data_IF_823718683171
#
_entry.id   IF_823718683171
#
_cell.length_a   1.000
_cell.length_b   1.000
_cell.length_c   1.000
_cell.angle_alpha   90.00
_cell.angle_beta   90.00
_cell.angle_gamma   90.00
#
_symmetry.space_group_name_H-M   'P 1'
#
loop_
_entity.id
_entity.type
_entity.pdbx_description
1 polymer ?
#
# COMPACT_ATOMS: atom_id res chain seq x y z
N UNK A 1 -61.84 79.57 55.76
CA UNK A 1 -62.35 78.75 54.48
C UNK A 1 -61.10 78.26 53.73
N UNK A 2 -60.39 79.21 53.18
CA UNK A 2 -59.77 78.15 52.19
C UNK A 2 -58.40 77.48 52.74
N UNK A 3 -58.03 77.70 53.81
CA UNK A 3 -56.65 76.89 54.37
C UNK A 3 -56.89 75.79 54.59
N UNK A 4 -58.13 75.31 55.06
CA UNK A 4 -59.10 73.80 55.29
C UNK A 4 -59.07 72.76 54.04
N UNK A 5 -59.63 73.63 53.02
CA UNK A 5 -59.78 73.25 51.42
C UNK A 5 -58.00 72.44 50.99
N UNK A 6 -57.22 73.76 50.81
CA UNK A 6 -55.94 73.46 51.10
C UNK A 6 -55.46 71.94 51.66
N UNK A 7 -55.41 71.99 52.87
CA UNK A 7 -55.45 71.36 53.81
C UNK A 7 -55.39 69.60 53.33
N UNK A 8 -56.82 69.58 53.40
CA UNK A 8 -57.22 68.49 52.93
C UNK A 8 -56.81 67.72 51.21
N UNK A 9 -57.15 69.11 50.44
CA UNK A 9 -56.60 68.54 49.43
C UNK A 9 -54.96 68.36 48.86
N UNK A 10 -54.06 68.36 49.88
CA UNK A 10 -52.57 67.98 50.11
C UNK A 10 -52.83 66.83 50.44
N UNK A 11 -53.32 66.49 51.42
CA UNK A 11 -54.17 65.09 52.57
C UNK A 11 -54.50 63.83 51.76
N UNK A 12 -55.21 64.21 50.46
CA UNK A 12 -55.55 63.20 49.81
C UNK A 12 -54.76 63.60 48.51
N UNK A 13 -53.74 64.35 47.65
CA UNK A 13 -52.47 63.74 46.68
C UNK A 13 -51.34 63.56 48.13
N UNK A 14 -51.39 62.95 49.29
CA UNK A 14 -50.57 62.36 50.12
C UNK A 14 -51.22 60.73 50.23
N UNK A 15 -51.79 60.82 50.13
CA UNK A 15 -53.00 59.02 50.07
C UNK A 15 -52.76 58.95 48.84
N UNK A 16 -53.04 60.18 47.79
CA UNK A 16 -52.95 59.31 46.33
C UNK A 16 -51.32 58.71 45.96
N UNK A 17 -50.45 59.65 46.26
CA UNK A 17 -48.94 58.95 46.05
C UNK A 17 -49.14 58.09 47.07
N UNK A 18 -49.31 57.45 48.32
CA UNK A 18 -49.04 56.52 49.27
C UNK A 18 -49.87 55.12 48.56
N UNK A 19 -50.19 55.39 47.61
CA UNK A 19 -51.64 54.03 47.20
C UNK A 19 -50.66 53.97 45.42
N UNK A 20 -50.64 54.85 45.09
CA UNK A 20 -49.52 54.96 43.98
C UNK A 20 -47.64 54.17 43.94
N UNK A 21 -47.59 54.64 45.00
CA UNK A 21 -46.26 54.18 45.14
C UNK A 21 -45.91 52.31 45.08
N UNK A 22 -46.82 51.71 45.60
CA UNK A 22 -47.05 49.98 44.82
C UNK A 22 -47.20 49.50 43.88
N UNK A 23 -48.01 50.52 43.11
CA UNK A 23 -47.89 50.56 41.91
C UNK A 23 -46.79 51.38 40.77
N UNK A 24 -45.95 51.85 41.18
CA UNK A 24 -44.83 52.00 40.73
C UNK A 24 -43.45 51.04 41.36
N UNK A 25 -44.25 50.01 41.34
CA UNK A 25 -43.07 49.09 41.45
C UNK A 25 -42.57 48.37 40.08
N UNK A 26 -41.37 49.10 39.49
CA UNK A 26 -40.41 48.55 38.20
C UNK A 26 -39.29 48.02 38.69
N UNK A 27 -38.83 48.08 40.10
CA UNK A 27 -37.47 47.48 40.43
C UNK A 27 -37.56 45.82 40.43
N UNK A 28 -38.66 45.56 41.12
CA UNK A 28 -38.68 44.09 41.40
C UNK A 28 -38.88 43.21 39.47
N UNK A 29 -39.98 43.68 39.06
CA UNK A 29 -40.26 43.32 37.84
C UNK A 29 -39.18 43.59 36.76
N UNK A 30 -38.53 44.72 36.82
CA UNK A 30 -37.12 44.91 35.70
C UNK A 30 -36.23 44.21 36.26
N UNK A 31 -36.07 44.12 37.01
CA UNK A 31 -35.07 42.74 37.48
C UNK A 31 -35.34 41.69 37.40
N UNK A 32 -36.84 40.86 37.37
CA UNK A 32 -36.92 39.99 37.03
C UNK A 32 -36.87 39.38 35.41
N UNK A 33 -37.16 40.93 34.75
CA UNK A 33 -37.37 40.48 33.12
C UNK A 33 -35.31 40.46 32.76
N UNK A 34 -34.27 41.13 33.50
CA UNK A 34 -33.24 41.79 33.20
C UNK A 34 -32.58 40.23 33.52
N UNK A 35 -33.08 39.15 34.13
CA UNK A 35 -32.53 38.30 35.01
C UNK A 35 -32.79 37.26 34.02
N UNK A 36 -34.17 36.80 33.16
CA UNK A 36 -34.87 36.51 32.65
C UNK A 36 -34.33 36.60 31.30
N UNK A 37 -33.98 37.79 30.91
CA UNK A 37 -32.92 38.13 29.45
C UNK A 37 -31.73 38.18 29.41
N UNK A 38 -31.21 37.76 30.87
CA UNK A 38 -29.52 37.26 30.69
C UNK A 38 -29.58 35.79 30.39
N UNK A 39 -30.50 34.98 30.98
CA UNK A 39 -30.59 33.62 31.49
C UNK A 39 -30.59 33.11 29.55
N UNK A 40 -32.12 34.09 29.02
CA UNK A 40 -31.85 33.37 28.18
C UNK A 40 -30.97 33.68 26.84
N UNK A 41 -30.00 34.90 26.58
CA UNK A 41 -28.90 35.25 26.41
C UNK A 41 -27.40 34.27 26.84
N UNK A 42 -27.53 33.57 28.10
CA UNK A 42 -26.39 32.82 27.97
C UNK A 42 -26.88 31.33 27.34
N UNK A 43 -28.33 30.88 27.45
CA UNK A 43 -28.88 29.81 26.48
C UNK A 43 -28.79 29.96 25.07
N UNK A 44 -28.71 31.22 24.20
CA UNK A 44 -27.92 31.60 23.29
C UNK A 44 -26.76 31.56 23.01
N UNK A 45 -25.80 31.93 24.07
CA UNK A 45 -24.33 31.77 23.42
C UNK A 45 -24.18 30.41 23.61
N UNK A 46 -24.88 29.30 24.82
CA UNK A 46 -24.46 28.25 24.62
C UNK A 46 -24.66 27.11 23.63
N UNK A 47 -25.80 27.46 22.69
CA UNK A 47 -26.44 26.87 21.40
C UNK A 47 -25.06 27.47 20.10
N UNK A 48 -25.44 28.73 20.18
CA UNK A 48 -23.76 28.97 19.26
C UNK A 48 -22.46 28.34 19.50
N UNK A 49 -21.66 27.86 21.09
CA UNK A 49 -21.26 27.57 20.91
C UNK A 49 -21.18 25.82 20.70
N UNK A 50 -21.84 25.42 20.58
CA UNK A 50 -22.32 23.88 20.50
C UNK A 50 -22.53 23.23 18.91
N UNK A 51 -22.94 25.24 18.21
CA UNK A 51 -23.68 24.91 16.89
C UNK A 51 -21.94 24.94 16.19
N UNK A 52 -21.05 25.67 16.46
CA UNK A 52 -19.99 25.98 16.14
C UNK A 52 -19.04 25.09 16.42
N UNK A 53 -18.97 24.40 17.66
CA UNK A 53 -18.55 22.63 17.76
C UNK A 53 -18.57 21.98 16.94
N UNK A 54 -20.33 21.22 16.93
CA UNK A 54 -20.36 20.41 15.97
C UNK A 54 -20.09 20.88 14.44
N UNK A 55 -20.14 21.94 13.75
CA UNK A 55 -19.28 22.54 12.42
C UNK A 55 -18.06 21.79 12.57
N UNK A 56 -17.36 21.98 13.59
CA UNK A 56 -15.81 22.13 13.70
C UNK A 56 -15.32 20.38 13.45
N UNK A 57 -16.55 19.71 14.21
CA UNK A 57 -16.70 17.62 14.09
C UNK A 57 -16.53 17.77 12.75
N UNK A 58 -18.14 18.30 11.78
CA UNK A 58 -18.32 17.17 10.65
C UNK A 58 -17.43 17.94 9.90
N UNK A 59 -16.85 19.01 9.85
CA UNK A 59 -15.49 19.10 9.09
C UNK A 59 -14.43 18.26 9.15
N UNK A 60 -13.86 18.02 10.24
CA UNK A 60 -13.14 17.07 10.66
C UNK A 60 -13.61 15.32 9.96
N UNK A 61 -14.46 15.44 9.86
CA UNK A 61 -14.89 14.07 9.72
C UNK A 61 -15.01 13.49 7.70
N UNK A 62 -15.75 14.85 7.53
CA UNK A 62 -15.41 15.10 6.19
C UNK A 62 -13.90 15.22 5.67
N UNK A 63 -13.01 15.80 6.13
CA UNK A 63 -11.78 16.22 5.91
C UNK A 63 -11.08 14.26 5.91
N UNK A 64 -11.02 13.78 6.87
CA UNK A 64 -10.74 12.92 7.31
C UNK A 64 -11.36 12.15 5.78
N UNK A 65 -12.57 11.63 6.14
CA UNK A 65 -12.81 10.59 5.20
C UNK A 65 -12.47 10.38 3.87
N UNK A 66 -12.33 12.30 3.47
CA UNK A 66 -12.02 12.51 1.79
C UNK A 66 -10.46 12.15 1.74
N UNK A 67 -9.57 12.02 2.62
CA UNK A 67 -8.13 11.44 2.53
C UNK A 67 -8.33 9.59 2.75
N UNK A 68 -8.98 9.64 3.59
CA UNK A 68 -9.36 8.15 3.55
C UNK A 68 -9.72 7.28 2.15
N UNK A 69 -10.55 7.69 1.68
CA UNK A 69 -11.29 7.43 0.75
C UNK A 69 -10.10 7.76 -0.55
N UNK A 70 -9.14 8.34 -0.77
CA UNK A 70 -8.12 8.82 -1.50
C UNK A 70 -6.88 7.75 -1.44
N UNK A 71 -6.90 7.39 -0.47
CA UNK A 71 -5.78 6.10 0.22
C UNK A 71 -6.20 5.03 -0.17
N UNK A 72 -7.54 4.57 -0.45
CA UNK A 72 -8.36 3.13 -0.50
C UNK A 72 -8.22 3.28 -2.08
N UNK A 73 -8.64 4.35 -2.39
CA UNK A 73 -9.01 4.23 -3.92
C UNK A 73 -7.39 4.10 -4.90
N UNK A 74 -6.48 4.87 -4.02
CA UNK A 74 -5.17 4.49 -4.65
C UNK A 74 -4.78 2.73 -4.05
N UNK A 75 -5.19 2.44 -3.11
CA UNK A 75 -4.52 0.64 -2.79
C UNK A 75 -5.04 0.06 -3.99
N UNK A 76 -6.39 0.34 -3.74
CA UNK A 76 -7.38 -0.82 -4.95
C UNK A 76 -6.92 -0.45 -6.57
N UNK A 77 -6.66 0.49 -6.77
CA UNK A 77 -5.67 1.07 -8.27
C UNK A 77 -4.58 -0.01 -8.53
N UNK A 78 -3.42 -0.23 -7.32
CA UNK A 78 -2.67 -0.33 -6.81
C UNK A 78 -3.15 -2.31 -7.07
N UNK A 79 -3.60 -2.57 -6.06
CA UNK A 79 -4.15 -4.39 -6.13
C UNK A 79 -4.38 -4.57 -7.63
N UNK A 80 -5.28 -3.84 -7.96
CA UNK A 80 -5.30 -4.26 -9.40
C UNK A 80 -4.37 -4.71 -10.42
N UNK A 81 -4.00 -3.57 -10.17
CA UNK A 81 -2.44 -3.23 -11.46
C UNK A 81 -1.48 -4.26 -11.45
N UNK A 82 -1.30 -4.80 -9.77
CA UNK A 82 -0.61 -6.05 -9.25
C UNK A 82 -0.65 -7.05 -9.96
N UNK A 83 -2.32 -7.34 -9.93
CA UNK A 83 -2.71 -8.52 -10.31
C UNK A 83 -2.55 -8.80 -11.78
N UNK A 84 -2.68 -7.97 -12.46
CA UNK A 84 -1.92 -8.05 -13.77
C UNK A 84 -0.97 -8.06 -14.27
N UNK A 85 0.26 -7.69 -13.08
CA UNK A 85 1.45 -7.61 -13.30
C UNK A 85 2.17 -8.88 -14.02
N UNK A 86 2.80 -9.12 -15.00
CA UNK A 86 3.37 -9.90 -15.58
C UNK A 86 4.61 -10.07 -14.60
N UNK A 87 5.10 -11.21 -14.38
CA UNK A 87 6.19 -11.35 -13.45
C UNK A 87 7.85 -11.07 -13.69
N UNK A 88 7.79 -9.87 -14.98
CA UNK A 88 9.15 -9.39 -15.25
C UNK A 88 9.58 -8.87 -14.20
N UNK A 89 11.02 -8.80 -13.91
CA UNK A 89 11.81 -8.11 -12.91
C UNK A 89 11.69 -6.82 -13.20
N UNK A 90 11.57 -5.82 -13.98
CA UNK A 90 11.38 -4.44 -14.31
C UNK A 90 10.80 -3.98 -13.76
N UNK A 91 9.49 -4.80 -14.10
CA UNK A 91 7.87 -4.27 -14.25
C UNK A 91 7.46 -4.40 -12.50
N UNK A 92 7.97 -5.64 -11.37
CA UNK A 92 7.94 -5.86 -10.53
C UNK A 92 9.25 -4.83 -9.57
N UNK A 93 10.33 -4.65 -9.84
CA UNK A 93 11.08 -3.42 -9.57
C UNK A 93 10.15 -2.03 -9.38
N UNK A 94 9.91 -1.67 -10.80
CA UNK A 94 8.99 -0.04 -11.04
C UNK A 94 7.60 -0.13 -10.12
N UNK A 95 7.11 -1.30 -10.00
CA UNK A 95 6.02 -1.42 -8.81
C UNK A 95 6.20 -1.17 -7.46
N UNK A 96 7.21 -1.87 -6.71
CA UNK A 96 7.99 -1.48 -5.86
C UNK A 96 8.52 -0.15 -5.14
N UNK A 97 9.16 0.03 -6.23
CA UNK A 97 10.24 1.53 -5.90
C UNK A 97 8.99 2.81 -6.31
N UNK A 98 8.32 2.86 -7.01
CA UNK A 98 7.35 3.99 -7.61
C UNK A 98 5.80 3.82 -7.08
N UNK A 99 5.09 2.41 -7.19
CA UNK A 99 3.85 2.65 -7.17
C UNK A 99 3.32 2.34 -5.43
N UNK A 100 4.32 1.25 -4.93
CA UNK A 100 4.47 1.41 -3.46
C UNK A 100 4.33 2.68 -2.40
N UNK A 101 5.61 3.23 -2.97
CA UNK A 101 5.75 4.75 -2.68
C UNK A 101 4.23 5.45 -2.29
N UNK A 102 3.84 5.64 -3.80
CA UNK A 102 2.60 6.27 -3.60
C UNK A 102 1.49 5.53 -2.92
N UNK A 103 1.51 4.66 -2.49
CA UNK A 103 0.38 4.35 -1.97
C UNK A 103 0.56 4.94 -0.68
N UNK A 104 1.57 3.85 -0.21
CA UNK A 104 2.01 4.73 1.30
C UNK A 104 1.93 6.32 1.82
N UNK A 105 2.40 7.22 0.65
CA UNK A 105 2.46 8.33 1.00
C UNK A 105 0.86 8.94 1.58
N UNK A 106 -0.31 8.45 0.56
CA UNK A 106 -1.39 8.76 0.59
C UNK A 106 -1.68 8.33 2.54
N UNK A 107 -0.99 7.07 2.78
CA UNK A 107 -1.24 6.63 4.50
C UNK A 107 -0.74 7.44 5.24
N UNK A 108 0.71 8.20 4.61
CA UNK A 108 1.43 9.04 5.65
C UNK A 108 0.48 10.23 6.01
N UNK A 109 -0.36 11.32 4.90
CA UNK A 109 -1.07 12.12 5.15
C UNK A 109 -1.94 12.05 5.80
N UNK A 110 -2.78 10.49 5.81
CA UNK A 110 -4.26 10.35 6.95
C UNK A 110 -3.10 10.55 8.31
N UNK A 111 -2.13 10.02 8.32
CA UNK A 111 -1.74 10.29 9.72
C UNK A 111 -1.17 11.45 10.29
N UNK A 112 -0.28 11.99 9.34
CA UNK A 112 -0.46 13.35 10.10
C UNK A 112 -1.21 14.57 10.05
N UNK A 113 -2.78 13.71 9.61
CA UNK A 113 -3.66 14.72 9.96
C UNK A 113 -3.89 14.47 11.87
N UNK A 114 -3.64 15.60 12.80
CA UNK A 114 -3.90 15.60 13.78
C UNK A 114 -5.22 16.44 13.60
N UNK A 115 -6.24 15.90 14.25
CA UNK A 115 -7.62 16.59 14.46
C UNK A 115 -7.66 16.76 15.78
N UNK A 116 -8.36 18.38 16.12
CA UNK A 116 -8.47 18.76 17.31
C UNK A 116 -9.67 18.03 18.32
N UNK A 117 -10.09 17.59 17.32
CA UNK A 117 -12.27 16.67 17.78
C UNK A 117 -11.92 15.16 18.02
N UNK A 118 -12.31 14.47 18.91
CA UNK A 118 -12.54 13.29 18.75
C UNK A 118 -13.74 12.62 19.51
N UNK A 119 -14.45 12.66 17.97
CA UNK A 119 -15.84 11.72 17.96
C UNK A 119 -15.59 10.15 17.81
N UNK A 120 -16.87 9.65 17.96
CA UNK A 120 -16.72 8.28 17.89
C UNK A 120 -16.63 7.82 16.22
N UNK A 121 -17.38 8.60 15.48
CA UNK A 121 -16.68 8.58 13.73
C UNK A 121 -15.33 8.85 13.18
N UNK A 122 -14.97 9.64 13.99
CA UNK A 122 -13.67 10.04 14.32
C UNK A 122 -12.48 8.55 14.62
N UNK A 123 -13.02 7.92 15.46
CA UNK A 123 -12.30 6.80 16.23
C UNK A 123 -12.36 5.55 14.78
N UNK A 124 -13.41 5.43 14.49
CA UNK A 124 -13.80 4.40 13.15
C UNK A 124 -13.53 4.82 12.38
N UNK A 125 -13.21 6.02 11.64
CA UNK A 125 -12.20 6.45 10.41
C UNK A 125 -10.82 6.47 10.38
N UNK A 126 -9.85 6.48 11.67
CA UNK A 126 -9.01 5.73 11.60
C UNK A 126 -8.94 4.18 12.18
N UNK A 127 -9.70 3.42 12.79
CA UNK A 127 -9.84 2.18 12.48
C UNK A 127 -9.77 1.64 11.00
N UNK A 128 -10.39 2.33 10.07
CA UNK A 128 -10.73 1.91 9.01
C UNK A 128 -9.29 2.26 8.22
N UNK A 129 -8.72 3.15 8.40
CA UNK A 129 -7.48 3.21 7.83
C UNK A 129 -5.82 2.21 8.68
N UNK A 130 -6.12 1.72 9.92
CA UNK A 130 -5.65 0.69 10.34
C UNK A 130 -5.73 -0.48 9.26
N UNK A 131 -7.13 -0.96 8.97
CA UNK A 131 -7.36 -1.70 8.23
C UNK A 131 -6.67 -1.93 6.74
N UNK A 132 -6.85 -0.76 6.22
CA UNK A 132 -6.33 -0.33 5.15
C UNK A 132 -4.64 -0.60 4.79
N UNK A 133 -3.94 -0.11 5.96
CA UNK A 133 -2.41 -0.15 6.37
C UNK A 133 -1.90 -1.77 5.96
N UNK A 134 -3.09 -2.56 7.05
CA UNK A 134 -2.84 -4.21 6.55
C UNK A 134 -2.75 -4.37 5.39
N UNK A 135 -3.72 -4.22 4.80
CA UNK A 135 -4.04 -4.41 3.06
C UNK A 135 -2.69 -3.89 2.68
N UNK A 136 -2.75 -2.94 2.60
CA UNK A 136 -1.38 -2.21 2.25
C UNK A 136 -0.36 -3.19 2.34
N UNK A 137 0.18 -3.51 3.49
CA UNK A 137 1.15 -4.43 4.05
C UNK A 137 1.16 -5.35 3.22
N UNK A 138 -0.05 -6.30 3.07
CA UNK A 138 0.27 -7.43 2.72
C UNK A 138 0.37 -7.17 0.64
N UNK A 139 -0.09 -6.31 0.60
CA UNK A 139 0.64 -5.89 -1.05
C UNK A 139 1.77 -5.98 -0.86
N UNK A 140 2.40 -5.25 -0.29
CA UNK A 140 3.84 -5.25 -0.60
C UNK A 140 4.67 -6.32 -0.21
N UNK A 141 4.28 -7.01 0.71
CA UNK A 141 4.58 -8.27 0.94
C UNK A 141 4.69 -8.83 -0.32
N UNK A 142 3.78 -9.25 -0.91
CA UNK A 142 3.24 -10.09 -1.73
C UNK A 142 4.22 -9.63 -3.13
N UNK A 143 4.26 -8.78 -3.55
CA UNK A 143 4.83 -7.49 -4.37
C UNK A 143 6.59 -8.22 -3.88
N UNK A 144 7.04 -7.96 -3.05
CA UNK A 144 8.58 -8.46 -2.66
C UNK A 144 9.01 -10.41 -2.96
N UNK A 145 7.75 -11.09 -2.48
CA UNK A 145 8.01 -12.63 -2.55
C UNK A 145 8.00 -12.71 -3.82
N UNK A 146 7.43 -11.86 -4.81
CA UNK A 146 7.39 -12.30 -6.23
C UNK A 146 8.23 -11.46 -7.29
N UNK A 147 8.89 -10.81 -6.38
CA UNK A 147 9.99 -9.85 -6.64
C UNK A 147 11.37 -10.90 -6.40
N UNK A 148 11.16 -11.55 -5.17
CA UNK A 148 12.24 -12.67 -4.86
C UNK A 148 12.58 -13.41 -5.80
N UNK A 149 11.48 -14.19 -5.98
CA UNK A 149 10.86 -15.18 -6.82
C UNK A 149 11.53 -15.26 -8.17
N UNK A 150 11.74 -14.17 -8.80
CA UNK A 150 11.82 -13.27 -10.27
C UNK A 150 13.31 -13.49 -9.89
N UNK A 151 13.87 -13.04 -9.06
CA UNK A 151 15.34 -12.85 -9.07
C UNK A 151 16.44 -14.52 -8.52
N UNK A 152 15.72 -15.31 -8.10
CA UNK A 152 15.72 -16.60 -7.94
C UNK A 152 15.45 -17.07 -9.14
N UNK A 153 14.95 -17.30 -9.94
CA UNK A 153 14.79 -17.79 -11.37
C UNK A 153 15.35 -17.20 -12.71
N UNK A 154 16.14 -15.93 -12.21
CA UNK A 154 17.40 -15.01 -13.30
C UNK A 154 18.62 -15.78 -12.60
N UNK A 155 18.94 -15.82 -11.70
CA UNK A 155 20.04 -16.43 -11.15
C UNK A 155 20.10 -18.35 -11.42
N UNK A 156 19.21 -18.75 -11.53
CA UNK A 156 18.94 -20.36 -12.14
C UNK A 156 19.47 -20.13 -13.30
N UNK A 157 18.70 -19.25 -14.01
CA UNK A 157 18.70 -19.17 -15.80
C UNK A 157 20.77 -18.98 -15.95
N UNK A 158 20.97 -18.37 -15.19
CA UNK A 158 22.55 -17.89 -15.24
C UNK A 158 23.37 -18.88 -14.91
N UNK A 159 22.71 -19.31 -13.84
CA UNK A 159 23.75 -20.83 -13.48
C UNK A 159 23.85 -21.47 -14.62
N UNK A 160 22.76 -22.20 -15.06
CA UNK A 160 22.17 -23.43 -16.03
C UNK A 160 22.90 -22.90 -17.09
N UNK A 161 22.80 -21.47 -17.98
CA UNK A 161 23.47 -21.02 -19.02
C UNK A 161 25.00 -20.76 -19.27
N UNK A 162 25.84 -21.34 -17.85
CA UNK A 162 27.16 -20.81 -17.43
C UNK A 162 27.45 -22.39 -17.27
N UNK A 163 26.70 -23.23 -16.81
CA UNK A 163 27.15 -24.76 -16.70
C UNK A 163 27.00 -25.23 -18.44
N UNK A 164 25.99 -25.13 -19.17
CA UNK A 164 25.74 -25.62 -20.42
C UNK A 164 27.09 -24.87 -21.61
N UNK A 165 27.38 -23.74 -21.18
CA UNK A 165 28.64 -22.82 -21.62
C UNK A 165 30.32 -23.75 -21.51
N UNK A 166 30.45 -23.86 -20.68
CA UNK A 166 31.52 -24.62 -19.80
C UNK A 166 31.63 -26.16 -20.85
N UNK A 167 30.40 -26.96 -20.00
CA UNK A 167 30.02 -28.08 -21.23
C UNK A 167 30.67 -28.29 -22.30
N UNK A 168 29.50 -27.16 -22.86
CA UNK A 168 29.78 -26.98 -24.76
C UNK A 168 31.48 -26.94 -24.87
N UNK A 169 32.15 -25.92 -24.22
CA UNK A 169 33.18 -25.48 -24.34
C UNK A 169 34.36 -26.56 -24.23
N UNK A 170 34.33 -27.42 -23.09
CA UNK A 170 34.75 -28.84 -22.75
C UNK A 170 34.62 -29.65 -23.89
N UNK A 171 33.40 -30.17 -24.47
CA UNK A 171 33.02 -30.87 -25.58
C UNK A 171 33.81 -30.47 -26.55
N UNK A 172 33.74 -29.09 -26.87
CA UNK A 172 34.41 -28.41 -28.24
C UNK A 172 35.86 -28.64 -27.91
N UNK A 173 36.88 -28.72 -26.88
CA UNK A 173 38.00 -28.85 -26.31
C UNK A 173 38.81 -30.35 -26.98
N UNK A 174 37.55 -30.75 -26.13
CA UNK A 174 37.86 -32.58 -26.98
C UNK A 174 37.53 -33.06 -28.50
N UNK A 175 36.78 -32.30 -28.69
CA UNK A 175 36.90 -32.15 -30.27
C UNK A 175 37.87 -31.63 -31.04
N UNK A 176 38.24 -30.91 -30.94
CA UNK A 176 39.29 -30.30 -31.24
C UNK A 176 41.12 -30.26 -31.25
N UNK A 177 40.95 -30.97 -30.09
CA UNK A 177 42.41 -31.74 -29.45
C UNK A 177 43.02 -32.75 -30.82
N UNK A 178 41.84 -34.03 -31.40
CA UNK A 178 42.16 -34.67 -32.47
C UNK A 178 41.66 -33.99 -33.32
N UNK A 179 42.80 -34.03 -34.75
CA UNK A 179 42.90 -33.70 -36.15
C UNK A 179 41.67 -34.88 -36.92
N UNK A 180 41.72 -36.03 -36.37
CA UNK A 180 40.52 -37.00 -36.95
C UNK A 180 39.57 -37.24 -36.15
N UNK A 181 38.41 -38.05 -35.87
CA UNK A 181 37.45 -38.31 -34.66
C UNK A 181 38.10 -40.11 -34.33
N UNK A 182 38.60 -40.28 -35.39
CA UNK A 182 39.65 -41.69 -35.24
C UNK A 182 40.15 -41.72 -34.05
N UNK A 183 40.94 -40.60 -33.66
CA UNK A 183 42.06 -40.21 -32.44
C UNK A 183 41.50 -40.51 -31.37
N UNK A 184 40.12 -39.53 -31.35
CA UNK A 184 39.59 -39.38 -29.95
C UNK A 184 39.52 -40.60 -29.55
N UNK A 185 39.01 -41.67 -30.42
CA UNK A 185 37.61 -43.09 -30.60
C UNK A 185 38.96 -43.94 -29.49
N UNK A 186 40.72 -43.85 -29.77
CA UNK A 186 41.60 -44.64 -29.25
C UNK A 186 41.86 -44.40 -27.72
N UNK A 187 41.75 -42.24 -28.23
CA UNK A 187 41.55 -41.82 -26.11
C UNK A 187 40.69 -42.25 -25.45
N UNK A 188 41.11 -44.00 -24.70
CA UNK A 188 39.64 -43.73 -24.12
C UNK A 188 39.42 -42.81 -22.62
N UNK A 189 40.46 -42.71 -21.72
CA UNK A 189 40.71 -41.68 -20.64
C UNK A 189 39.37 -40.33 -21.39
N UNK A 190 39.77 -39.80 -22.70
CA UNK A 190 39.58 -38.66 -22.81
C UNK A 190 37.70 -38.58 -23.44
N UNK A 191 37.50 -39.77 -24.22
CA UNK A 191 36.13 -40.77 -24.87
C UNK A 191 35.56 -40.66 -23.06
N UNK A 192 35.79 -41.27 -22.21
CA UNK A 192 35.83 -41.65 -20.88
C UNK A 192 34.68 -40.08 -20.28
N UNK A 193 35.99 -39.25 -20.44
CA UNK A 193 35.46 -37.55 -20.04
C UNK A 193 34.65 -37.19 -20.11
N UNK A 194 34.62 -37.27 -21.98
CA UNK A 194 33.53 -36.37 -22.41
C UNK A 194 31.66 -37.21 -22.26
N UNK A 195 32.29 -38.25 -22.07
CA UNK A 195 31.15 -38.98 -21.62
C UNK A 195 30.33 -38.36 -20.67
N UNK A 196 31.19 -38.63 -19.66
CA UNK A 196 30.75 -38.00 -18.34
C UNK A 196 30.06 -36.15 -18.00
N UNK A 197 30.65 -35.40 -19.26
CA UNK A 197 29.99 -34.42 -19.61
C UNK A 197 28.53 -34.36 -20.17
N UNK A 198 28.05 -35.39 -20.61
CA UNK A 198 26.55 -36.12 -20.39
C UNK A 198 25.75 -35.79 -19.57
N UNK A 199 26.37 -36.54 -18.48
CA UNK A 199 25.88 -36.77 -17.04
C UNK A 199 25.42 -36.02 -16.12
N UNK A 200 26.90 -34.29 -16.89
CA UNK A 200 26.49 -33.26 -15.75
C UNK A 200 25.50 -32.43 -16.78
N UNK A 201 25.16 -32.54 -18.04
CA UNK A 201 23.66 -31.37 -18.66
C UNK A 201 22.91 -31.38 -16.89
N UNK A 202 22.56 -30.22 -16.76
CA UNK A 202 21.72 -29.82 -15.74
C UNK A 202 20.34 -29.96 -15.45
N UNK A 203 19.24 -31.07 -16.36
CA UNK A 203 18.48 -31.58 -16.84
C UNK A 203 16.97 -30.97 -16.26
N UNK A 204 17.36 -31.45 -15.32
CA UNK A 204 16.69 -31.12 -13.90
C UNK A 204 16.06 -29.95 -13.44
N UNK A 205 17.26 -28.88 -13.26
CA UNK A 205 17.28 -27.62 -12.86
C UNK A 205 16.73 -26.83 -13.91
N UNK A 206 17.06 -27.14 -15.15
CA UNK A 206 16.25 -26.29 -16.23
C UNK A 206 14.45 -26.90 -16.31
N UNK A 207 14.03 -27.84 -15.73
CA UNK A 207 12.87 -28.60 -15.30
C UNK A 207 11.96 -27.36 -14.45
N UNK A 208 12.79 -26.59 -13.58
CA UNK A 208 12.69 -25.97 -12.28
C UNK A 208 11.93 -24.33 -13.12
N UNK A 209 12.59 -24.05 -14.01
CA UNK A 209 12.53 -22.80 -14.57
C UNK A 209 10.95 -22.43 -14.91
N UNK A 210 10.29 -21.30 -15.00
CA UNK A 210 8.79 -21.29 -14.80
C UNK A 210 8.44 -20.59 -16.46
N UNK A 211 9.67 -19.93 -16.80
CA UNK A 211 9.58 -19.13 -18.12
C UNK A 211 9.55 -19.99 -18.88
N UNK A 212 8.39 -20.76 -19.37
CA UNK A 212 8.41 -21.57 -20.55
C UNK A 212 9.32 -21.57 -21.80
N UNK A 213 9.71 -20.23 -22.27
CA UNK A 213 10.26 -19.49 -23.57
C UNK A 213 11.91 -20.38 -23.01
N UNK A 214 12.18 -19.34 -21.79
CA UNK A 214 13.04 -19.42 -21.66
C UNK A 214 14.09 -21.10 -21.33
N UNK A 215 13.06 -21.67 -20.85
CA UNK A 215 13.32 -23.20 -20.73
C UNK A 215 13.27 -23.57 -21.78
N UNK A 216 12.80 -23.53 -22.92
CA UNK A 216 12.88 -24.32 -24.11
C UNK A 216 14.30 -24.05 -25.14
N UNK A 217 14.50 -22.90 -24.40
CA UNK A 217 15.51 -22.23 -25.22
C UNK A 217 17.11 -23.08 -24.78
N UNK A 218 17.00 -22.80 -23.59
CA UNK A 218 17.98 -23.79 -22.74
C UNK A 218 18.15 -25.38 -23.01
N UNK A 219 16.67 -26.08 -22.89
CA UNK A 219 16.76 -27.34 -23.57
C UNK A 219 17.45 -28.07 -25.15
N UNK A 220 16.76 -26.72 -25.87
CA UNK A 220 17.53 -26.99 -27.07
C UNK A 220 19.09 -26.66 -27.22
N UNK A 221 19.43 -26.16 -26.44
CA UNK A 221 20.94 -26.13 -26.25
C UNK A 221 21.59 -26.90 -25.51
N UNK A 222 21.07 -27.28 -24.73
CA UNK A 222 21.48 -29.01 -24.22
C UNK A 222 21.45 -30.08 -25.02
N UNK A 223 20.36 -30.06 -25.76
CA UNK A 223 19.71 -31.15 -27.03
C UNK A 223 21.43 -31.12 -28.23
N UNK A 224 21.43 -29.65 -28.31
CA UNK A 224 23.03 -29.67 -29.41
C UNK A 224 23.96 -30.08 -29.07
N UNK A 225 24.26 -29.61 -27.62
CA UNK A 225 25.59 -30.36 -26.75
C UNK A 225 25.48 -32.26 -26.82
N UNK A 226 24.46 -32.36 -26.80
CA UNK A 226 24.44 -33.33 -26.32
C UNK A 226 24.14 -34.37 -27.82
N UNK A 227 23.86 -34.11 -28.57
CA UNK A 227 24.14 -34.32 -30.21
C UNK A 227 25.69 -34.61 -30.49
N UNK A 228 26.30 -33.51 -30.21
CA UNK A 228 27.46 -33.33 -30.30
C UNK A 228 28.39 -34.58 -29.44
N UNK A 229 28.05 -34.69 -28.66
CA UNK A 229 29.04 -35.50 -28.32
C UNK A 229 28.22 -36.82 -28.62
N UNK A 230 27.50 -37.13 -28.96
CA UNK A 230 26.62 -38.30 -29.60
C UNK A 230 27.11 -38.80 -31.07
N UNK A 231 27.31 -37.40 -31.83
CA UNK A 231 28.36 -37.73 -33.06
C UNK A 231 29.90 -37.96 -32.86
N UNK A 232 30.66 -37.39 -31.76
CA UNK A 232 31.54 -37.72 -31.62
C UNK A 232 31.97 -39.65 -31.72
N UNK A 233 30.74 -40.03 -30.74
CA UNK A 233 30.28 -41.13 -30.57
C UNK A 233 30.25 -42.00 -31.85
N UNK A 234 29.41 -41.73 -32.84
CA UNK A 234 29.25 -42.24 -34.12
C UNK A 234 30.44 -42.58 -34.66
N UNK A 235 31.37 -41.98 -35.48
CA UNK A 235 32.65 -42.03 -35.70
C UNK A 235 32.87 -43.62 -35.35
N UNK A 236 33.09 -43.97 -34.12
CA UNK A 236 33.51 -45.08 -33.40
C UNK A 236 33.37 -46.27 -34.35
N UNK A 237 31.98 -46.62 -34.09
CA UNK A 237 30.91 -47.78 -35.00
C UNK A 237 31.11 -48.10 -36.21
N UNK A 238 31.96 -47.22 -37.18
CA UNK A 238 31.10 -47.45 -38.40
C UNK A 238 32.71 -47.88 -39.15
N UNK A 239 33.47 -48.16 -38.28
CA UNK A 239 35.00 -48.79 -38.67
C UNK A 239 34.97 -50.52 -38.17
N UNK A 240 34.51 -50.46 -37.25
CA UNK A 240 34.41 -52.27 -36.66
C UNK A 240 33.80 -53.26 -37.47
N UNK A 241 33.47 -52.82 -38.73
CA UNK A 241 33.12 -53.81 -39.64
C UNK A 241 33.97 -53.66 -41.02
#
# INVERSE_FOLDING_TARGET
MMFNKLRESLEKLSELKEQLTPLLKPAFAVEDFDNRLSNVNKIFQQWQNEIVHKKQELEAENNLSSLINDFERTLINAENDFEKLEGRMNALKNFRDMILPMVIEKSDRVRDLILPVRTENIQQLYHDVDILTVRFNNLSTRVNDKLNHAKEQENLLDNIQRELDNIEQKANDFLNKYITSQDLSIAIEDFDQLHSLLDQIPTSAMENITECELRENLLKKADTIKNQIKIARSTRKRYKE
#
